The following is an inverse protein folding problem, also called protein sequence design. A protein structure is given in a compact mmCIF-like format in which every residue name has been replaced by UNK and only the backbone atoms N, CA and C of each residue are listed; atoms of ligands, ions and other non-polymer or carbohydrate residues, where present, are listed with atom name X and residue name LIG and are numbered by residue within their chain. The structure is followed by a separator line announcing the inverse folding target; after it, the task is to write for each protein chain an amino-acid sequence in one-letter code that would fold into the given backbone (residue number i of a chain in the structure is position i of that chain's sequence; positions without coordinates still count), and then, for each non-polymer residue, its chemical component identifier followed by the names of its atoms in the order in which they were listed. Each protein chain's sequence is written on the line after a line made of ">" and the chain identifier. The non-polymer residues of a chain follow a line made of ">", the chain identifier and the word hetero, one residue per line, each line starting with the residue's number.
data_IF_706872984321
#
_entry.id   IF_706872984321
#
_cell.length_a   1.000
_cell.length_b   1.000
_cell.length_c   1.000
_cell.angle_alpha   90.00
_cell.angle_beta   90.00
_cell.angle_gamma   90.00
#
_symmetry.space_group_name_H-M   'P 1'
#
loop_
_entity.id
_entity.type
_entity.pdbx_description
1 polymer ?
#
# COMPACT_ATOMS: atom_id res chain seq x y z
N UNK A 1 -34.28 -106.45 -2.22
CA UNK A 1 -34.96 -106.40 -2.88
C UNK A 1 -34.68 -104.81 -3.18
N UNK A 2 -34.37 -103.81 -3.39
CA UNK A 2 -34.21 -103.49 -4.52
C UNK A 2 -34.30 -101.50 -4.62
N UNK A 3 -33.25 -101.29 -5.22
CA UNK A 3 -33.28 -100.22 -6.14
C UNK A 3 -33.49 -98.79 -5.58
N UNK A 4 -32.86 -97.84 -5.71
CA UNK A 4 -32.53 -96.84 -6.62
C UNK A 4 -31.67 -95.65 -6.84
N UNK A 5 -30.39 -95.32 -7.29
CA UNK A 5 -30.04 -94.12 -7.93
C UNK A 5 -30.50 -92.94 -7.71
N UNK A 6 -30.33 -91.80 -7.03
CA UNK A 6 -30.30 -90.67 -8.09
C UNK A 6 -29.01 -89.41 -7.55
N UNK A 7 -28.41 -89.71 -8.42
CA UNK A 7 -27.14 -88.59 -8.35
C UNK A 7 -27.88 -87.17 -8.38
N UNK A 8 -27.11 -86.08 -7.32
CA UNK A 8 -27.25 -84.94 -7.27
C UNK A 8 -26.33 -84.66 -7.70
N UNK A 9 -25.51 -83.69 -8.15
CA UNK A 9 -24.92 -82.55 -8.51
C UNK A 9 -24.95 -81.55 -8.02
N UNK A 10 -23.90 -81.22 -7.09
CA UNK A 10 -23.79 -79.98 -6.50
C UNK A 10 -22.84 -79.46 -7.05
N UNK A 11 -23.15 -78.54 -7.68
CA UNK A 11 -22.26 -76.94 -8.42
C UNK A 11 -21.58 -76.31 -7.00
N UNK A 12 -20.54 -76.62 -6.44
CA UNK A 12 -19.52 -75.49 -5.85
C UNK A 12 -19.54 -73.84 -6.26
N UNK A 13 -20.52 -72.94 -6.27
CA UNK A 13 -19.81 -71.56 -6.66
C UNK A 13 -18.76 -70.83 -5.69
N UNK A 14 -17.10 -71.15 -6.63
CA UNK A 14 -16.42 -70.53 -5.52
C UNK A 14 -16.68 -69.05 -5.89
N UNK A 15 -17.61 -68.27 -4.87
CA UNK A 15 -17.43 -66.69 -5.12
C UNK A 15 -15.80 -66.30 -4.61
N UNK A 16 -14.66 -65.59 -5.76
CA UNK A 16 -13.65 -64.64 -4.88
C UNK A 16 -13.85 -63.85 -4.70
N UNK A 17 -13.89 -63.47 -3.59
CA UNK A 17 -14.01 -62.49 -2.87
C UNK A 17 -12.37 -61.65 -3.36
N UNK A 18 -12.17 -60.84 -4.81
CA UNK A 18 -11.25 -59.93 -4.53
C UNK A 18 -11.45 -58.44 -3.49
N UNK A 19 -10.14 -58.84 -2.44
CA UNK A 19 -9.94 -57.77 -1.92
C UNK A 19 -9.37 -56.81 -2.57
N UNK A 20 -9.83 -55.72 -3.17
CA UNK A 20 -9.07 -54.44 -3.18
C UNK A 20 -8.62 -53.80 -2.47
N UNK A 21 -7.26 -53.88 -2.28
CA UNK A 21 -6.27 -52.80 -1.12
C UNK A 21 -6.79 -51.36 -2.01
N UNK A 22 -7.46 -50.62 -1.15
CA UNK A 22 -7.35 -49.34 -1.71
C UNK A 22 -5.96 -49.37 -0.76
N UNK A 23 -5.04 -48.97 -1.75
CA UNK A 23 -3.75 -48.20 -1.53
C UNK A 23 -3.88 -46.71 -0.90
N UNK A 24 -4.12 -46.31 0.03
CA UNK A 24 -3.93 -44.45 0.37
C UNK A 24 -2.54 -44.45 0.66
N UNK A 25 -2.19 -44.25 -0.38
CA UNK A 25 -0.73 -43.89 -0.43
C UNK A 25 -0.65 -42.32 0.32
N UNK A 26 -0.39 -42.08 1.74
CA UNK A 26 -0.18 -41.22 2.25
C UNK A 26 0.68 -40.42 1.71
N UNK A 27 0.58 -39.43 0.96
CA UNK A 27 1.64 -38.32 0.50
C UNK A 27 2.37 -38.24 2.03
N UNK A 28 3.80 -38.40 2.06
CA UNK A 28 4.71 -38.20 3.36
C UNK A 28 4.57 -36.73 2.54
N UNK A 29 4.20 -35.89 3.33
CA UNK A 29 4.49 -34.26 3.31
C UNK A 29 5.51 -34.11 4.33
N UNK A 30 6.36 -34.17 3.11
CA UNK A 30 8.45 -33.69 3.72
C UNK A 30 8.44 -32.26 4.62
N UNK A 31 7.89 -32.37 5.68
CA UNK A 31 7.49 -30.92 6.46
C UNK A 31 8.95 -29.90 6.60
N UNK A 32 9.66 -30.76 6.01
CA UNK A 32 11.26 -30.42 6.59
C UNK A 32 12.37 -30.65 5.22
N UNK A 33 12.07 -30.11 4.18
CA UNK A 33 12.98 -30.18 3.15
C UNK A 33 14.05 -29.03 3.57
N UNK A 34 15.09 -29.48 2.95
CA UNK A 34 15.94 -28.18 3.28
C UNK A 34 16.04 -27.78 1.40
N UNK A 35 16.05 -26.04 1.72
CA UNK A 35 15.78 -25.11 0.45
C UNK A 35 17.18 -24.50 -0.04
N UNK A 36 17.74 -24.66 1.31
CA UNK A 36 18.98 -23.66 1.28
C UNK A 36 20.13 -24.49 2.36
N UNK A 37 21.10 -24.10 2.09
CA UNK A 37 22.35 -24.30 3.42
C UNK A 37 23.61 -23.41 2.77
N UNK A 38 24.30 -22.44 4.35
CA UNK A 38 24.68 -21.38 4.22
C UNK A 38 26.02 -21.87 5.07
N UNK A 39 27.16 -22.35 4.97
CA UNK A 39 28.64 -23.26 5.66
C UNK A 39 27.38 -24.30 6.24
N UNK A 40 27.79 -24.21 8.03
CA UNK A 40 27.31 -25.22 8.06
C UNK A 40 25.55 -25.08 8.48
N UNK A 41 24.96 -24.18 8.07
CA UNK A 41 23.75 -24.09 8.51
C UNK A 41 22.98 -24.23 7.42
N UNK A 42 21.43 -24.37 7.63
CA UNK A 42 20.11 -24.99 7.04
C UNK A 42 19.31 -23.94 6.82
N UNK A 43 18.75 -23.67 5.72
CA UNK A 43 17.09 -23.22 5.56
C UNK A 43 16.24 -24.65 4.85
N UNK A 44 15.06 -24.34 6.25
CA UNK A 44 14.22 -25.55 5.82
C UNK A 44 13.13 -24.87 4.87
N UNK A 45 11.91 -25.68 3.80
CA UNK A 45 11.01 -25.74 3.47
C UNK A 45 9.74 -24.67 4.81
N UNK A 46 9.39 -25.75 5.63
CA UNK A 46 8.78 -25.48 6.55
C UNK A 46 9.06 -23.64 7.06
N UNK A 47 10.44 -23.08 7.18
CA UNK A 47 11.09 -22.12 8.06
C UNK A 47 10.18 -20.99 7.14
N UNK A 48 10.63 -21.38 5.33
CA UNK A 48 10.47 -19.92 4.97
C UNK A 48 8.08 -20.35 4.64
N UNK A 49 8.03 -21.24 4.49
CA UNK A 49 6.58 -21.34 4.41
C UNK A 49 5.56 -20.55 5.66
N UNK A 50 6.22 -20.93 6.93
CA UNK A 50 5.60 -19.81 8.05
C UNK A 50 5.93 -19.10 7.64
N UNK A 51 6.78 -18.41 7.19
CA UNK A 51 7.09 -16.65 6.96
C UNK A 51 6.61 -16.16 6.29
N UNK A 52 5.97 -16.69 5.00
CA UNK A 52 4.86 -16.48 4.10
C UNK A 52 3.57 -16.48 4.71
N UNK A 53 2.89 -17.47 5.21
CA UNK A 53 2.04 -17.76 5.89
C UNK A 53 1.34 -16.39 6.83
N UNK A 54 2.66 -16.37 7.74
CA UNK A 54 2.18 -15.28 8.96
C UNK A 54 1.73 -13.50 8.15
N UNK A 55 2.31 -13.50 6.69
CA UNK A 55 2.05 -12.61 5.17
C UNK A 55 0.92 -12.90 4.72
N UNK A 56 0.11 -14.18 5.03
CA UNK A 56 -1.32 -14.18 4.62
C UNK A 56 -1.10 -14.33 3.08
N UNK A 57 0.04 -14.89 2.40
CA UNK A 57 0.23 -15.13 1.02
C UNK A 57 -0.73 -16.58 0.75
N UNK A 58 -1.04 -16.33 -0.94
CA UNK A 58 -1.63 -17.18 -1.46
C UNK A 58 -1.09 -18.26 -1.82
N UNK A 59 -1.37 -19.34 -2.09
CA UNK A 59 -0.40 -20.64 -2.24
C UNK A 59 0.62 -20.25 -3.92
N UNK A 60 -0.40 -19.54 -4.44
CA UNK A 60 0.31 -18.76 -6.24
C UNK A 60 1.42 -17.38 -6.00
N UNK A 61 1.14 -16.77 -4.45
CA UNK A 61 1.96 -16.42 -4.10
C UNK A 61 3.22 -16.44 -3.62
N UNK A 62 3.26 -17.89 -2.48
CA UNK A 62 4.12 -18.58 -2.03
C UNK A 62 5.08 -18.70 -2.96
N UNK A 63 4.07 -19.56 -4.35
CA UNK A 63 5.42 -20.13 -5.25
C UNK A 63 6.29 -18.89 -6.45
N UNK A 64 5.25 -17.56 -6.17
CA UNK A 64 6.14 -17.03 -6.86
C UNK A 64 6.98 -16.32 -6.14
N UNK A 65 7.14 -15.91 -4.81
CA UNK A 65 8.13 -15.74 -3.79
C UNK A 65 9.00 -16.14 -3.28
N UNK A 66 8.73 -17.81 -3.25
CA UNK A 66 9.42 -18.92 -1.94
C UNK A 66 10.99 -18.08 -2.42
N UNK A 67 11.50 -17.32 -3.75
CA UNK A 67 12.70 -17.40 -4.06
C UNK A 67 13.63 -16.20 -3.15
N UNK A 68 12.74 -15.20 -3.13
CA UNK A 68 12.72 -13.96 -2.67
C UNK A 68 12.84 -14.39 -0.96
N UNK A 69 12.05 -14.72 -0.29
CA UNK A 69 12.03 -15.25 0.84
C UNK A 69 13.37 -16.28 1.40
N UNK A 70 14.19 -16.90 0.57
CA UNK A 70 14.88 -17.85 0.92
C UNK A 70 16.10 -17.39 0.77
N UNK A 71 16.54 -16.17 -0.54
CA UNK A 71 17.40 -15.22 -0.30
C UNK A 71 17.99 -14.24 0.69
N UNK A 72 16.16 -13.61 1.45
CA UNK A 72 16.36 -12.99 2.36
C UNK A 72 17.03 -13.99 3.59
N UNK A 73 16.22 -14.76 3.66
CA UNK A 73 17.14 -15.68 4.63
C UNK A 73 18.39 -16.03 4.83
N UNK A 74 18.81 -16.22 3.50
CA UNK A 74 20.20 -16.59 3.28
C UNK A 74 21.25 -15.30 3.62
N UNK A 75 20.61 -14.37 3.27
CA UNK A 75 21.17 -12.95 3.69
C UNK A 75 21.29 -12.48 5.17
N UNK A 76 20.26 -12.98 5.75
CA UNK A 76 20.45 -13.06 6.95
C UNK A 76 21.21 -13.95 8.02
N UNK A 77 21.35 -15.16 7.27
CA UNK A 77 22.42 -16.15 7.97
C UNK A 77 23.83 -15.60 7.56
N UNK A 78 23.96 -14.83 6.48
CA UNK A 78 25.40 -14.22 6.00
C UNK A 78 25.66 -12.91 6.80
N UNK A 79 24.92 -12.55 7.60
CA UNK A 79 24.86 -11.43 8.30
C UNK A 79 25.46 -11.97 9.69
N UNK A 80 24.86 -13.06 10.04
CA UNK A 80 24.76 -13.91 11.53
C UNK A 80 26.12 -14.09 11.39
N UNK A 81 26.60 -14.83 10.52
CA UNK A 81 28.13 -15.15 10.27
C UNK A 81 28.80 -14.34 10.27
N UNK A 82 28.92 -12.89 9.17
CA UNK A 82 30.34 -11.79 9.80
C UNK A 82 29.87 -11.52 10.96
N UNK A 83 29.05 -10.89 11.99
CA UNK A 83 28.71 -11.00 12.95
C UNK A 83 29.49 -11.47 13.48
N UNK A 84 29.48 -12.84 13.96
CA UNK A 84 30.56 -13.51 14.70
C UNK A 84 31.98 -13.75 14.44
N UNK A 85 32.04 -13.94 13.08
CA UNK A 85 33.44 -13.65 12.58
C UNK A 85 34.00 -12.02 12.56
N UNK A 86 33.65 -11.40 13.28
CA UNK A 86 34.77 -9.88 13.94
C UNK A 86 34.36 -9.93 15.13
N UNK A 87 34.12 -11.29 16.19
CA UNK A 87 34.37 -11.51 17.13
C UNK A 87 33.03 -11.15 18.23
N UNK A 88 32.03 -10.55 17.20
CA UNK A 88 31.02 -10.17 18.29
C UNK A 88 29.40 -10.79 19.01
N UNK A 89 29.29 -10.56 20.06
CA UNK A 89 28.12 -10.96 20.53
C UNK A 89 27.13 -10.11 20.63
N UNK A 90 25.78 -10.79 20.61
CA UNK A 90 24.52 -10.00 20.60
C UNK A 90 24.28 -9.94 22.80
N UNK A 91 24.36 -9.19 23.43
CA UNK A 91 23.66 -9.20 24.56
C UNK A 91 22.23 -9.54 24.63
N UNK A 92 22.12 -10.43 25.58
CA UNK A 92 20.57 -11.28 25.67
C UNK A 92 19.93 -9.87 26.30
N UNK A 93 20.41 -9.61 27.30
CA UNK A 93 19.71 -8.26 27.52
C UNK A 93 19.15 -6.93 26.80
N UNK A 94 19.81 -7.19 25.52
CA UNK A 94 19.78 -6.02 24.42
C UNK A 94 18.26 -6.75 23.63
N UNK A 95 18.76 -7.98 24.41
CA UNK A 95 17.64 -8.93 22.94
C UNK A 95 15.87 -8.74 23.62
N UNK A 96 15.95 -8.69 25.30
CA UNK A 96 14.75 -8.48 25.66
C UNK A 96 14.17 -7.19 25.92
N UNK A 97 15.26 -6.10 25.79
CA UNK A 97 14.63 -4.97 25.77
C UNK A 97 14.08 -4.48 24.55
N UNK A 98 14.46 -5.01 23.29
CA UNK A 98 13.51 -4.58 22.49
C UNK A 98 12.34 -5.59 22.06
N UNK A 99 12.36 -7.23 22.40
CA UNK A 99 11.05 -7.65 23.13
C UNK A 99 10.21 -6.98 23.90
N UNK A 100 10.54 -6.80 24.90
CA UNK A 100 9.50 -5.98 25.58
C UNK A 100 9.09 -4.35 24.76
N UNK A 101 10.05 -3.83 23.83
CA UNK A 101 9.90 -3.00 22.85
C UNK A 101 8.67 -3.04 22.35
N UNK A 102 8.78 -4.15 21.57
CA UNK A 102 8.12 -4.71 20.84
C UNK A 102 6.10 -4.95 21.26
N UNK A 103 6.22 -5.89 22.26
CA UNK A 103 5.62 -6.40 23.26
C UNK A 103 4.70 -5.06 23.51
N UNK A 104 5.19 -4.05 23.92
CA UNK A 104 4.33 -2.51 24.39
C UNK A 104 3.69 -2.13 23.08
N UNK A 105 4.60 -1.95 22.02
CA UNK A 105 4.49 -1.02 20.69
C UNK A 105 2.83 -1.91 20.23
N UNK A 106 3.18 -2.87 19.87
CA UNK A 106 2.26 -4.41 19.03
C UNK A 106 1.04 -4.34 20.05
N UNK A 107 1.11 -4.55 21.16
CA UNK A 107 0.52 -5.39 22.24
C UNK A 107 0.06 -4.55 23.37
N UNK A 108 0.12 -3.16 23.34
CA UNK A 108 0.06 -2.92 25.05
C UNK A 108 0.62 -3.28 25.94
N UNK A 109 1.46 -3.95 25.89
CA UNK A 109 2.17 -4.91 27.33
C UNK A 109 1.25 -6.52 26.98
N UNK A 110 0.54 -6.71 26.83
CA UNK A 110 -0.10 -7.83 26.60
C UNK A 110 0.11 -8.93 26.54
N UNK A 111 1.04 -10.32 27.34
CA UNK A 111 1.86 -10.86 27.09
C UNK A 111 0.90 -11.94 27.21
N UNK A 112 -0.52 -12.34 27.18
CA UNK A 112 -1.66 -13.27 26.77
C UNK A 112 -1.83 -13.02 25.26
N UNK A 113 -2.01 -12.32 25.20
CA UNK A 113 -2.58 -11.65 23.75
C UNK A 113 -1.63 -12.04 22.48
N UNK A 114 -0.23 -11.43 23.17
CA UNK A 114 0.87 -11.77 22.25
C UNK A 114 1.33 -13.68 22.41
N UNK A 115 1.10 -14.36 23.30
CA UNK A 115 1.16 -15.71 23.34
C UNK A 115 0.24 -16.15 22.58
N UNK A 116 -1.16 -15.95 22.46
CA UNK A 116 -1.88 -16.38 21.33
C UNK A 116 -1.78 -16.32 20.37
N UNK A 117 -1.47 -14.71 19.85
CA UNK A 117 -0.62 -14.92 18.53
C UNK A 117 0.13 -15.44 17.92
N UNK A 118 1.22 -15.30 18.72
CA UNK A 118 2.38 -16.60 18.58
C UNK A 118 1.99 -18.16 18.32
N UNK A 119 1.15 -18.28 18.84
CA UNK A 119 0.79 -19.60 19.32
C UNK A 119 -0.69 -19.97 17.73
N UNK A 120 -0.91 -19.30 17.49
CA UNK A 120 -1.99 -19.06 16.14
C UNK A 120 -1.03 -19.11 14.67
N UNK A 121 -0.04 -18.28 15.19
CA UNK A 121 1.17 -18.80 14.00
C UNK A 121 1.95 -19.80 13.83
N UNK A 122 1.63 -20.54 14.60
CA UNK A 122 2.30 -21.62 14.88
C UNK A 122 3.83 -21.76 15.62
N UNK A 123 4.33 -20.48 16.45
CA UNK A 123 5.01 -19.95 17.09
C UNK A 123 5.37 -20.32 17.72
N UNK A 124 6.58 -20.71 18.98
CA UNK A 124 7.14 -20.76 20.16
C UNK A 124 7.78 -19.36 20.25
N UNK A 125 7.67 -19.22 22.11
CA UNK A 125 8.16 -17.75 22.36
C UNK A 125 9.77 -17.44 22.01
N UNK A 126 10.23 -18.92 22.53
CA UNK A 126 11.25 -18.85 22.02
C UNK A 126 12.28 -19.14 20.98
N UNK A 127 11.22 -19.61 19.84
CA UNK A 127 11.38 -19.13 18.33
C UNK A 127 11.53 -17.67 18.00
N UNK A 128 10.39 -17.03 18.50
CA UNK A 128 10.47 -15.79 18.36
C UNK A 128 11.20 -14.74 18.47
N UNK A 129 12.25 -15.44 19.82
CA UNK A 129 13.13 -14.84 20.60
C UNK A 129 14.80 -14.83 19.80
N UNK A 130 14.57 -16.01 19.32
CA UNK A 130 16.12 -16.33 17.99
C UNK A 130 15.75 -15.46 17.15
N UNK A 131 14.54 -15.41 16.44
CA UNK A 131 14.13 -14.72 15.35
C UNK A 131 14.49 -12.76 15.21
N UNK A 132 14.14 -12.65 16.50
CA UNK A 132 14.34 -11.43 17.01
C UNK A 132 15.53 -11.26 17.12
N UNK A 133 16.53 -11.89 17.28
CA UNK A 133 18.27 -11.47 17.80
C UNK A 133 18.48 -11.59 16.33
N UNK A 134 18.33 -12.59 15.43
CA UNK A 134 18.78 -12.70 14.05
C UNK A 134 18.59 -11.57 13.21
N UNK A 135 17.66 -10.97 13.35
CA UNK A 135 16.52 -9.52 12.91
C UNK A 135 17.56 -8.31 13.45
N UNK A 136 18.16 -8.55 14.89
CA UNK A 136 18.61 -7.37 15.56
C UNK A 136 20.39 -7.18 14.55
N UNK A 137 20.58 -8.40 14.31
CA UNK A 137 21.89 -8.62 14.06
C UNK A 137 22.03 -8.10 12.69
N UNK A 138 21.08 -8.96 11.69
CA UNK A 138 21.21 -8.67 10.49
C UNK A 138 20.92 -6.76 10.18
N UNK A 139 19.97 -6.32 10.90
CA UNK A 139 20.05 -4.65 10.71
C UNK A 139 21.13 -4.35 11.37
N UNK A 140 21.88 -4.53 12.53
CA UNK A 140 22.76 -3.59 13.02
C UNK A 140 23.74 -4.06 11.71
N UNK A 141 24.18 -5.51 11.42
CA UNK A 141 25.30 -5.60 10.05
C UNK A 141 24.94 -4.46 8.99
N UNK A 142 23.85 -4.36 8.20
CA UNK A 142 23.50 -3.31 7.30
C UNK A 142 23.20 -1.77 7.76
N UNK A 143 23.11 -1.44 8.49
CA UNK A 143 23.15 -0.48 9.37
C UNK A 143 24.63 0.12 9.20
N UNK A 144 25.34 -0.32 9.41
CA UNK A 144 27.02 0.22 10.03
C UNK A 144 27.11 0.45 8.10
N UNK A 145 26.73 0.20 6.98
CA UNK A 145 26.41 0.71 5.78
C UNK A 145 25.52 2.11 5.28
N UNK A 146 24.67 2.36 6.29
CA UNK A 146 23.99 3.59 6.07
C UNK A 146 25.01 4.75 5.18
N UNK A 147 24.74 5.59 4.58
CA UNK A 147 25.57 7.11 3.75
C UNK A 147 24.62 7.91 4.48
N UNK A 148 25.61 8.59 4.87
CA UNK A 148 24.45 10.25 5.58
C UNK A 148 24.34 11.10 4.24
N UNK A 149 23.26 11.45 4.76
CA UNK A 149 22.97 13.20 3.49
C UNK A 149 23.57 13.69 2.52
N UNK A 150 24.65 14.49 3.28
CA UNK A 150 26.01 15.37 3.05
C UNK A 150 26.73 14.37 2.31
N UNK A 151 26.99 13.16 2.38
CA UNK A 151 27.64 12.31 1.26
C UNK A 151 26.98 12.31 -0.09
N UNK A 152 26.09 12.78 -0.52
CA UNK A 152 25.25 13.32 -1.77
C UNK A 152 25.83 14.28 -2.26
N UNK A 153 26.85 14.19 -3.33
CA UNK A 153 27.38 15.06 -4.21
C UNK A 153 26.39 16.26 -4.89
N UNK A 154 26.40 17.72 -4.93
CA UNK A 154 25.63 18.73 -5.51
C UNK A 154 25.57 17.98 -6.94
N UNK A 155 26.29 17.69 -7.73
CA UNK A 155 26.53 17.61 -9.21
C UNK A 155 25.12 16.35 -9.05
N UNK A 156 25.28 15.10 -8.52
CA UNK A 156 24.50 13.58 -8.62
C UNK A 156 22.42 14.39 -8.16
N UNK A 157 22.52 15.64 -6.94
CA UNK A 157 21.12 16.41 -7.64
C UNK A 157 20.78 16.68 -8.56
N UNK A 158 21.66 17.79 -9.13
CA UNK A 158 21.67 18.03 -10.41
C UNK A 158 21.17 17.34 -11.06
N UNK A 159 21.65 16.24 -11.63
CA UNK A 159 21.41 14.81 -12.79
C UNK A 159 20.62 14.25 -12.32
N UNK A 160 19.93 13.70 -11.04
CA UNK A 160 18.87 13.46 -10.82
C UNK A 160 17.84 13.95 -10.88
N UNK A 161 17.44 15.77 -10.63
CA UNK A 161 16.74 16.79 -10.87
C UNK A 161 16.06 16.69 -12.27
N UNK A 162 17.35 17.05 -13.28
CA UNK A 162 17.69 16.99 -14.48
C UNK A 162 16.69 15.58 -15.45
N UNK A 163 17.37 14.74 -14.50
CA UNK A 163 16.29 12.89 -15.15
C UNK A 163 14.97 13.11 -15.19
N UNK A 164 14.63 13.58 -13.91
CA UNK A 164 13.53 13.51 -13.30
C UNK A 164 13.02 14.71 -12.93
N UNK A 165 12.39 15.38 -14.09
CA UNK A 165 12.03 16.55 -14.17
C UNK A 165 10.76 16.80 -14.09
N UNK A 166 9.83 15.70 -14.66
CA UNK A 166 8.65 15.13 -14.49
C UNK A 166 7.97 15.00 -13.47
N UNK A 167 8.32 14.35 -12.37
CA UNK A 167 7.72 14.36 -10.95
C UNK A 167 8.18 15.76 -10.09
N UNK A 168 8.63 16.44 -10.29
CA UNK A 168 8.54 17.66 -9.86
C UNK A 168 7.96 18.73 -10.55
N UNK A 169 6.63 18.21 -11.18
CA UNK A 169 5.92 19.00 -12.03
C UNK A 169 4.81 19.52 -11.57
N UNK A 170 4.38 20.13 -10.97
CA UNK A 170 2.50 20.85 -10.56
C UNK A 170 1.95 21.22 -11.52
N UNK A 171 0.68 20.80 -11.18
CA UNK A 171 -0.17 21.24 -12.07
C UNK A 171 -0.88 22.69 -11.53
N UNK A 172 -1.37 23.39 -12.25
CA UNK A 172 -1.73 24.81 -11.72
C UNK A 172 -3.02 24.50 -11.56
N UNK A 173 -3.38 25.08 -10.06
CA UNK A 173 -4.67 25.16 -9.26
C UNK A 173 -5.44 25.76 -8.67
N UNK A 174 -6.43 26.20 -8.41
CA UNK A 174 -7.18 27.01 -8.35
C UNK A 174 -7.84 27.13 -6.97
N UNK A 175 -8.27 28.40 -6.24
CA UNK A 175 -8.55 28.11 -4.95
C UNK A 175 -10.09 29.03 -5.24
N UNK A 176 -11.28 28.21 -4.90
CA UNK A 176 -12.67 28.40 -5.52
C UNK A 176 -13.26 29.62 -4.16
N UNK A 177 -14.06 30.10 -4.89
CA UNK A 177 -15.65 30.67 -3.90
C UNK A 177 -16.67 30.72 -4.82
N UNK A 178 -17.55 29.79 -4.37
CA UNK A 178 -19.16 29.90 -5.10
C UNK A 178 -20.41 30.10 -4.31
N UNK A 179 -21.19 30.60 -5.26
CA UNK A 179 -22.34 30.80 -4.84
C UNK A 179 -23.36 29.93 -5.87
N UNK A 180 -24.40 28.98 -5.41
CA UNK A 180 -24.69 28.33 -5.67
C UNK A 180 -26.53 28.54 -5.55
N UNK A 181 -27.10 28.34 -6.53
CA UNK A 181 -28.89 28.71 -6.13
C UNK A 181 -29.21 27.53 -7.08
N UNK A 182 -29.91 26.56 -5.90
CA UNK A 182 -30.44 25.22 -6.74
C UNK A 182 -32.00 25.75 -6.85
N UNK A 183 -32.17 24.79 -7.99
CA UNK A 183 -33.96 24.36 -8.13
C UNK A 183 -34.88 23.68 -6.71
N UNK A 184 -35.84 25.00 -5.94
CA UNK A 184 -36.65 23.86 -5.52
C UNK A 184 -37.82 23.36 -5.98
N UNK A 185 -38.40 22.30 -5.51
CA UNK A 185 -39.53 21.97 -5.84
C UNK A 185 -40.70 22.75 -6.42
N UNK A 186 -41.24 22.55 -7.10
CA UNK A 186 -42.10 23.64 -7.84
C UNK A 186 -40.97 25.14 -8.49
N UNK A 187 -40.66 25.64 -8.27
CA UNK A 187 -39.74 26.41 -8.87
C UNK A 187 -38.89 26.04 -10.39
N UNK A 188 -39.60 27.06 -11.10
CA UNK A 188 -39.26 26.96 -12.75
C UNK A 188 -37.65 27.56 -12.94
N UNK A 189 -36.84 27.25 -13.84
CA UNK A 189 -35.17 27.45 -13.80
C UNK A 189 -35.48 29.00 -14.49
N UNK A 190 -36.44 29.46 -15.06
CA UNK A 190 -36.58 31.22 -15.58
C UNK A 190 -36.06 31.32 -13.66
N UNK A 191 -37.04 31.09 -12.90
CA UNK A 191 -37.10 31.74 -11.72
C UNK A 191 -35.47 32.04 -11.23
N UNK A 192 -35.03 30.67 -10.81
CA UNK A 192 -33.22 30.22 -10.70
C UNK A 192 -32.26 31.22 -11.54
N UNK A 193 -32.41 31.14 -12.70
CA UNK A 193 -31.45 31.86 -14.06
C UNK A 193 -31.75 33.58 -13.38
N UNK A 194 -32.86 33.97 -12.99
CA UNK A 194 -33.01 35.58 -12.56
C UNK A 194 -32.77 35.42 -11.35
N UNK A 195 -32.56 34.81 -10.38
CA UNK A 195 -32.02 34.87 -9.31
C UNK A 195 -30.55 34.95 -9.47
N UNK A 196 -29.93 34.19 -10.05
CA UNK A 196 -28.63 34.18 -10.13
C UNK A 196 -27.70 35.49 -10.93
N UNK A 197 -29.12 35.92 -11.65
CA UNK A 197 -28.64 37.21 -12.86
C UNK A 197 -28.38 38.55 -11.79
N UNK A 198 -29.23 38.54 -10.86
CA UNK A 198 -29.53 39.80 -10.20
C UNK A 198 -28.46 39.62 -8.86
N UNK A 199 -28.24 38.23 -8.45
CA UNK A 199 -26.80 38.28 -7.84
C UNK A 199 -25.47 38.59 -8.37
N UNK A 200 -25.73 38.13 -9.37
CA UNK A 200 -24.61 39.00 -10.50
C UNK A 200 -24.39 40.35 -10.54
N UNK A 201 -25.00 40.62 -11.03
CA UNK A 201 -25.70 42.15 -11.44
C UNK A 201 -25.07 42.89 -9.93
N UNK A 202 -25.19 43.08 -9.16
CA UNK A 202 -25.14 43.25 -7.51
C UNK A 202 -23.55 42.75 -7.31
N UNK A 203 -22.95 41.85 -7.42
CA UNK A 203 -21.63 41.31 -7.96
C UNK A 203 -20.85 42.74 -8.62
N UNK A 204 -21.18 42.72 -9.92
CA UNK A 204 -21.33 44.29 -10.83
C UNK A 204 -20.62 45.33 -10.05
N UNK A 205 -21.52 45.56 -9.58
CA UNK A 205 -21.63 46.87 -8.75
C UNK A 205 -20.86 46.78 -7.62
N UNK A 206 -20.02 46.43 -6.59
CA UNK A 206 -18.99 45.96 -5.91
C UNK A 206 -19.76 45.08 -4.45
N UNK A 207 -20.61 44.94 -4.77
CA UNK A 207 -20.89 43.92 -3.64
C UNK A 207 -20.39 42.75 -3.14
N UNK A 208 -19.72 42.45 -2.22
CA UNK A 208 -18.93 41.67 -1.35
C UNK A 208 -19.51 39.89 -1.63
N UNK A 209 -18.28 39.13 -2.57
CA UNK A 209 -18.57 38.07 -3.15
C UNK A 209 -18.93 36.68 -1.71
N UNK A 210 -18.02 37.04 -0.45
CA UNK A 210 -18.65 36.52 0.32
C UNK A 210 -19.59 36.52 1.00
N UNK A 211 -19.75 38.10 1.54
CA UNK A 211 -21.37 38.26 1.97
C UNK A 211 -22.88 37.93 0.97
N UNK A 212 -22.68 37.55 -0.11
CA UNK A 212 -23.83 37.11 -1.24
C UNK A 212 -23.54 36.23 -0.71
N UNK A 213 -22.57 35.43 -0.46
CA UNK A 213 -21.98 33.37 -1.01
C UNK A 213 -23.23 33.13 0.70
N UNK A 214 -23.24 34.19 1.91
CA UNK A 214 -23.71 33.72 3.12
C UNK A 214 -24.97 33.83 3.11
N UNK A 215 -25.99 34.64 2.18
CA UNK A 215 -26.51 35.31 2.04
C UNK A 215 -27.79 34.12 1.17
N UNK A 216 -27.16 34.11 0.11
CA UNK A 216 -28.16 33.83 -0.95
C UNK A 216 -27.55 32.33 -1.50
N UNK A 217 -26.16 31.90 -1.28
CA UNK A 217 -25.68 30.68 -1.45
C UNK A 217 -26.26 29.72 -0.86
N UNK A 218 -26.75 28.25 -1.46
CA UNK A 218 -27.44 27.28 -1.01
C UNK A 218 -26.36 26.14 -1.13
N UNK A 219 -24.72 25.91 -1.53
CA UNK A 219 -23.82 25.44 -1.35
C UNK A 219 -23.01 24.46 0.35
N UNK A 220 -22.91 23.89 0.33
CA UNK A 220 -22.19 23.38 1.43
C UNK A 220 -21.37 24.57 2.02
N UNK A 221 -20.72 25.09 1.45
CA UNK A 221 -19.47 25.94 1.60
C UNK A 221 -20.16 27.67 2.20
N UNK A 222 -21.50 27.68 2.51
CA UNK A 222 -22.43 28.96 2.54
C UNK A 222 -21.86 29.45 3.86
N UNK A 223 -21.25 29.01 5.07
CA UNK A 223 -20.96 29.27 5.96
C UNK A 223 -19.79 30.28 5.86
N UNK A 224 -18.51 29.31 4.80
CA UNK A 224 -17.35 30.08 4.86
C UNK A 224 -17.46 31.19 3.47
N UNK A 225 -18.68 31.39 3.52
CA UNK A 225 -18.71 32.72 2.53
C UNK A 225 -18.44 32.00 0.55
N UNK A 226 -18.52 30.88 0.67
CA UNK A 226 -18.63 29.87 -0.53
C UNK A 226 -17.43 29.67 -1.20
N UNK A 227 -16.30 29.55 0.08
CA UNK A 227 -14.89 29.03 0.00
C UNK A 227 -14.65 27.60 0.00
N UNK A 228 -13.93 27.08 -0.76
CA UNK A 228 -13.70 25.74 -1.27
C UNK A 228 -12.72 25.08 0.03
N UNK A 229 -11.58 25.95 0.43
CA UNK A 229 -11.04 26.05 1.42
C UNK A 229 -9.44 25.52 1.26
N UNK A 230 -9.88 25.00 -0.37
CA UNK A 230 -8.42 24.11 -0.67
C UNK A 230 -8.47 24.66 -2.47
N UNK A 231 -6.95 24.28 -2.78
CA UNK A 231 -6.27 24.33 -3.98
C UNK A 231 -7.01 23.27 -4.81
N UNK A 232 -8.15 23.09 -6.08
CA UNK A 232 -8.06 22.34 -6.59
C UNK A 232 -7.24 22.33 -8.30
N UNK A 233 -6.91 21.06 -8.57
CA UNK A 233 -6.16 21.12 -10.13
C UNK A 233 -7.77 20.66 -10.72
N UNK A 234 -7.12 20.53 -12.36
CA UNK A 234 -8.46 20.55 -13.43
C UNK A 234 -8.73 18.57 -13.13
N UNK A 235 -7.95 18.08 -12.44
CA UNK A 235 -7.95 16.37 -12.20
C UNK A 235 -9.34 16.27 -11.44
N UNK A 236 -9.01 17.24 -10.31
CA UNK A 236 -10.38 17.25 -8.93
C UNK A 236 -11.21 17.61 -8.95
N UNK A 237 -11.66 18.45 -10.20
CA UNK A 237 -12.86 19.22 -9.97
C UNK A 237 -13.89 18.04 -11.37
N UNK A 238 -14.45 17.67 -10.54
CA UNK A 238 -15.33 16.11 -11.51
C UNK A 238 -15.79 17.18 -12.01
N UNK A 239 -16.90 18.10 -12.14
CA UNK A 239 -17.83 18.37 -12.87
C UNK A 239 -17.43 19.60 -13.76
N UNK A 240 -17.40 19.05 -15.29
CA UNK A 240 -16.94 19.69 -16.46
C UNK A 240 -17.07 20.86 -16.93
N UNK A 241 -17.94 21.64 -16.60
CA UNK A 241 -18.65 23.28 -16.60
C UNK A 241 -17.79 24.22 -15.52
N UNK A 242 -17.81 23.16 -14.23
CA UNK A 242 -17.54 23.97 -13.34
C UNK A 242 -15.87 24.06 -13.22
N UNK A 243 -15.13 22.89 -13.99
CA UNK A 243 -13.68 22.74 -14.61
C UNK A 243 -13.50 24.18 -15.38
N UNK A 244 -14.45 24.01 -16.26
CA UNK A 244 -14.12 24.91 -17.63
C UNK A 244 -13.68 26.57 -17.47
N UNK A 245 -14.77 26.51 -16.30
CA UNK A 245 -15.36 28.20 -16.07
C UNK A 245 -13.85 28.30 -14.98
N UNK A 246 -13.43 27.48 -13.84
CA UNK A 246 -12.90 27.60 -12.65
C UNK A 246 -11.38 27.99 -13.37
N UNK A 247 -11.24 27.74 -14.33
CA UNK A 247 -9.72 27.59 -15.39
C UNK A 247 -9.70 28.68 -16.46
N UNK A 248 -10.87 29.17 -16.67
CA UNK A 248 -10.81 30.59 -17.48
C UNK A 248 -10.94 32.01 -17.01
N UNK A 249 -10.77 31.89 -15.49
CA UNK A 249 -10.98 33.18 -14.32
C UNK A 249 -9.75 33.47 -14.28
N UNK A 250 -9.16 34.89 -14.15
CA UNK A 250 -8.27 35.00 -13.61
C UNK A 250 -7.96 35.15 -12.30
N UNK A 251 -7.47 35.17 -11.22
CA UNK A 251 -7.29 35.64 -9.51
C UNK A 251 -8.25 36.61 -9.19
N UNK A 252 -9.15 36.85 -8.99
CA UNK A 252 -10.26 37.91 -8.08
C UNK A 252 -11.26 38.16 -9.00
N UNK A 253 -11.54 37.28 -10.50
CA UNK A 253 -12.14 37.61 -11.42
C UNK A 253 -13.40 36.47 -11.24
N UNK A 254 -14.98 36.99 -11.29
CA UNK A 254 -16.37 36.25 -11.00
C UNK A 254 -16.63 35.57 -12.68
N UNK A 255 -17.56 34.45 -12.49
CA UNK A 255 -18.06 34.27 -13.61
C UNK A 255 -19.20 34.74 -13.93
N UNK A 256 -19.35 35.00 -14.93
CA UNK A 256 -21.12 34.73 -15.35
C UNK A 256 -22.23 33.84 -14.97
N UNK A 257 -23.43 33.87 -14.37
CA UNK A 257 -24.01 32.64 -13.83
C UNK A 257 -23.95 31.40 -15.36
N UNK A 258 -23.78 30.30 -14.50
CA UNK A 258 -23.74 29.37 -15.72
C UNK A 258 -24.84 28.01 -15.19
N UNK A 259 -25.39 27.36 -16.11
CA UNK A 259 -26.28 26.29 -15.59
C UNK A 259 -26.15 25.15 -15.39
N UNK A 260 -25.72 23.88 -14.11
CA UNK A 260 -25.08 22.59 -13.74
C UNK A 260 -25.80 22.07 -13.39
N UNK A 261 -25.59 20.85 -14.25
CA UNK A 261 -26.74 19.44 -14.09
C UNK A 261 -26.15 19.02 -12.77
N UNK A 262 -26.85 18.93 -11.31
CA UNK A 262 -26.23 17.88 -9.96
C UNK A 262 -25.82 16.36 -10.77
N UNK A 263 -25.08 16.40 -9.92
CA UNK A 263 -24.29 14.67 -9.58
C UNK A 263 -24.92 14.37 -8.59
N UNK A 264 -25.55 12.98 -8.74
CA UNK A 264 -25.86 12.17 -7.26
C UNK A 264 -25.02 11.09 -7.52
N UNK A 265 -25.00 10.42 -6.27
CA UNK A 265 -24.00 9.06 -5.87
C UNK A 265 -25.13 8.23 -6.07
N UNK A 266 -25.19 7.16 -7.01
CA UNK A 266 -26.25 5.71 -7.06
C UNK A 266 -25.92 5.22 -6.05
N UNK A 267 -27.42 4.09 -5.49
CA UNK A 267 -26.96 2.85 -4.57
C UNK A 267 -25.77 2.01 -5.30
N UNK A 268 -25.55 2.10 -6.20
CA UNK A 268 -24.05 1.08 -6.56
C UNK A 268 -23.23 1.75 -6.47
N UNK A 269 -23.14 2.96 -6.29
CA UNK A 269 -21.78 3.57 -6.04
C UNK A 269 -21.25 4.58 -7.46
N UNK A 270 -21.83 3.70 -8.10
CA UNK A 270 -21.31 5.40 -9.66
C UNK A 270 -22.29 6.41 -9.41
N UNK A 271 -21.70 7.33 -9.97
CA UNK A 271 -21.94 8.60 -10.12
C UNK A 271 -22.77 9.19 -11.22
N UNK A 272 -23.86 9.84 -11.24
CA UNK A 272 -24.72 10.37 -12.17
C UNK A 272 -25.25 11.68 -12.25
N UNK A 273 -26.04 11.62 -13.61
CA UNK A 273 -27.27 13.40 -13.29
C UNK A 273 -27.80 13.00 -12.05
N UNK A 274 -29.14 13.83 -11.49
CA UNK A 274 -29.66 13.29 -10.66
C UNK A 274 -30.97 13.80 -11.51
N UNK A 275 -31.15 14.95 -12.36
CA UNK A 275 -31.91 15.55 -13.02
C UNK A 275 -32.25 16.84 -12.36
N UNK A 276 -31.34 17.15 -11.40
CA UNK A 276 -31.81 18.30 -10.49
C UNK A 276 -30.60 19.72 -11.33
N UNK A 277 -30.97 21.06 -11.13
CA UNK A 277 -30.20 22.07 -11.99
C UNK A 277 -29.76 22.83 -11.03
N UNK A 278 -28.96 23.49 -11.12
CA UNK A 278 -28.35 24.56 -10.48
C UNK A 278 -27.71 25.91 -10.91
N UNK A 279 -27.45 26.82 -11.13
CA UNK A 279 -26.82 27.91 -11.42
C UNK A 279 -25.73 28.16 -10.37
N UNK A 280 -24.61 28.37 -11.07
CA UNK A 280 -23.41 28.81 -10.44
C UNK A 280 -23.06 30.26 -10.59
N UNK A 281 -22.26 30.39 -9.76
CA UNK A 281 -20.99 31.53 -9.97
C UNK A 281 -20.11 31.43 -9.24
N UNK A 282 -18.99 31.63 -9.99
CA UNK A 282 -17.83 31.16 -9.31
C UNK A 282 -16.41 32.13 -9.20
N UNK A 283 -15.98 32.36 -8.45
CA UNK A 283 -15.13 33.55 -7.60
C UNK A 283 -13.70 32.64 -7.93
N UNK A 284 -12.62 33.00 -8.97
CA UNK A 284 -11.33 32.63 -8.45
C UNK A 284 -10.80 33.27 -7.25
N UNK A 285 -10.37 33.27 -5.97
CA UNK A 285 -9.87 33.59 -4.96
C UNK A 285 -8.20 33.58 -5.40
N UNK A 286 -7.71 32.58 -5.28
CA UNK A 286 -6.26 32.38 -5.72
C UNK A 286 -5.91 31.41 -7.01
N UNK A 287 -5.18 31.44 -7.77
CA UNK A 287 -4.49 30.60 -8.73
C UNK A 287 -3.18 30.16 -8.30
N UNK A 288 -2.69 29.41 -8.34
CA UNK A 288 -1.35 28.46 -8.42
C UNK A 288 -1.06 28.38 -9.97
N UNK A 289 -0.06 29.18 -10.26
CA UNK A 289 0.19 28.99 -11.89
C UNK A 289 0.98 27.17 -11.58
N UNK A 290 0.81 26.25 -12.54
CA UNK A 290 1.48 24.94 -12.16
C UNK A 290 3.32 25.46 -12.84
N UNK A 291 3.80 24.24 -12.65
CA UNK A 291 5.45 24.81 -13.12
C UNK A 291 6.49 23.41 -12.63
N UNK A 292 7.17 23.93 -12.36
CA UNK A 292 8.53 23.00 -12.15
C UNK A 292 9.01 23.53 -10.85
N UNK A 293 9.08 22.58 -9.43
CA UNK A 293 9.38 23.07 -8.08
C UNK A 293 11.11 23.85 -8.48
N UNK A 294 11.66 24.45 -7.84
CA UNK A 294 12.95 24.89 -7.90
C UNK A 294 14.11 23.48 -7.23
N UNK A 295 14.81 23.31 -7.56
CA UNK A 295 15.68 22.37 -7.08
C UNK A 295 16.16 22.62 -5.46
N UNK A 296 16.12 23.76 -5.13
CA UNK A 296 16.40 24.13 -3.76
C UNK A 296 15.37 23.91 -3.39
N UNK A 297 14.57 23.93 -3.53
CA UNK A 297 12.91 23.24 -2.68
C UNK A 297 12.59 22.25 -2.74
N UNK A 298 13.46 21.20 -3.60
CA UNK A 298 13.27 19.50 -3.77
C UNK A 298 14.25 18.89 -3.45
N UNK A 299 15.49 19.73 -3.09
CA UNK A 299 16.85 19.28 -3.18
C UNK A 299 16.67 18.32 -2.11
N UNK A 300 16.28 18.17 -0.47
CA UNK A 300 16.23 17.74 0.83
C UNK A 300 15.38 16.14 0.58
N UNK A 301 14.51 16.61 -0.50
CA UNK A 301 13.98 14.85 -1.20
C UNK A 301 14.58 13.99 -1.90
N UNK A 302 15.63 14.94 -2.79
CA UNK A 302 16.65 14.12 -3.85
C UNK A 302 17.71 13.89 -3.10
N UNK A 303 18.45 14.33 -2.26
CA UNK A 303 19.15 14.05 -1.44
C UNK A 303 18.71 12.33 -0.06
N UNK A 304 17.38 12.41 0.22
CA UNK A 304 17.17 11.33 0.60
C UNK A 304 16.97 10.20 -0.06
N UNK A 305 16.54 10.13 -1.07
CA UNK A 305 16.15 8.82 -2.28
C UNK A 305 17.84 8.65 -2.91
N UNK A 306 18.58 9.95 -3.39
CA UNK A 306 20.03 9.62 -3.56
C UNK A 306 20.83 8.55 -2.62
N UNK A 307 20.66 9.32 -1.10
CA UNK A 307 20.98 8.43 -0.07
C UNK A 307 20.70 7.42 0.44
N UNK A 308 19.61 6.62 -0.17
CA UNK A 308 18.74 5.40 0.10
C UNK A 308 19.08 4.48 -0.75
N UNK A 309 19.43 4.97 -2.35
CA UNK A 309 19.87 4.28 -3.36
C UNK A 309 21.10 3.82 -2.96
N UNK A 310 22.28 4.65 -2.76
CA UNK A 310 23.26 4.59 -2.20
C UNK A 310 23.88 2.93 -1.09
N UNK A 311 22.55 3.53 0.18
CA UNK A 311 23.05 2.62 0.93
C UNK A 311 22.21 1.06 0.26
N UNK A 312 21.15 1.08 -0.05
CA UNK A 312 20.83 0.04 -0.54
C UNK A 312 22.00 -0.82 -1.68
N UNK A 313 22.36 0.11 -2.25
CA UNK A 313 23.90 -0.64 -3.54
C UNK A 313 24.86 -1.09 -2.69
N UNK A 314 25.29 -0.18 -1.30
CA UNK A 314 26.30 -0.61 -0.33
C UNK A 314 25.87 -2.14 0.20
N UNK A 315 24.78 -2.03 1.21
CA UNK A 315 24.39 -2.90 1.06
C UNK A 315 24.43 -4.11 0.12
N UNK A 316 24.06 -4.23 -0.54
CA UNK A 316 23.94 -5.12 -1.96
C UNK A 316 25.43 -5.77 -2.16
N UNK A 317 25.84 -4.72 -2.63
CA UNK A 317 27.28 -4.96 -2.56
C UNK A 317 28.40 -5.81 -1.63
N UNK A 318 27.94 -5.31 -0.55
CA UNK A 318 28.56 -6.11 1.08
C UNK A 318 27.77 -7.39 1.01
N UNK A 319 26.58 -7.92 0.87
CA UNK A 319 26.06 -9.32 1.06
C UNK A 319 26.77 -9.46 -0.26
N UNK A 320 26.43 -9.06 -1.39
CA UNK A 320 27.37 -10.15 -2.57
C UNK A 320 28.44 -10.74 -2.06
N UNK A 321 29.31 -9.55 -1.32
CA UNK A 321 30.89 -9.82 -1.14
C UNK A 321 30.77 -11.28 0.26
N UNK A 322 29.61 -11.47 1.11
CA UNK A 322 29.56 -12.22 2.07
C UNK A 322 28.96 -14.00 1.13
N UNK A 323 27.94 -13.60 0.26
CA UNK A 323 27.95 -14.99 -0.52
C UNK A 323 28.91 -15.86 -1.38
N UNK A 324 29.55 -14.89 -1.89
CA UNK A 324 30.96 -14.94 -2.54
C UNK A 324 32.11 -15.86 -1.38
N UNK A 325 32.37 -15.19 -0.12
CA UNK A 325 33.44 -16.05 0.74
C UNK A 325 32.79 -17.05 1.20
N UNK A 326 31.25 -17.59 1.05
CA UNK A 326 30.06 -18.64 2.05
C UNK A 326 30.18 -19.38 1.13
N UNK A 327 30.11 -20.88 1.60
CA UNK A 327 29.48 -21.88 1.08
C UNK A 327 27.90 -21.59 0.68
N UNK A 328 27.80 -21.63 -0.32
CA UNK A 328 25.92 -21.20 -0.33
C UNK A 328 25.21 -22.00 -1.68
N UNK A 329 24.53 -23.14 -0.77
CA UNK A 329 23.52 -24.23 -1.87
C UNK A 329 22.19 -23.82 -1.98
N UNK A 330 21.37 -23.91 -3.09
CA UNK A 330 19.80 -23.54 -3.38
C UNK A 330 19.43 -24.03 -3.95
N UNK A 331 18.17 -24.99 -3.51
CA UNK A 331 17.42 -25.89 -3.81
C UNK A 331 15.81 -25.75 -3.82
N UNK A 332 15.01 -24.95 -4.64
CA UNK A 332 14.12 -24.31 -4.41
C UNK A 332 13.43 -25.99 -4.57
N UNK A 333 11.82 -26.22 -3.93
CA UNK A 333 10.75 -26.90 -4.38
C UNK A 333 10.40 -26.40 -5.66
N UNK A 334 9.93 -27.46 -6.31
CA UNK A 334 9.20 -27.54 -8.14
C UNK A 334 7.59 -26.64 -8.23
#
# INVERSE_FOLDING_TARGET
>A
MGKNNLLKLTCYFLGGLTLTALSFASELVEINRVVARVNDRIVTWGEIERAMDRMNFTEEEKKRRAADFVDGKIDRLLSIIAFAEQGMAMPESYVEQEYNKKLMQDFNGDRKLFRDVLKGNGQSLLEYRDNLKEDIIHMHMLSARKRKREEVSPGRVEEYYRQNIGDFRTETSVRLREIVITQQSGESEESISQKASSIWGSLKKGSSFEEFAKQHGESPFKSDGGDWGVYATKKEIRNEKIRQYAFSLKKGEFSAPFKVELLERRPDGSIGKSGEIAYYILLAADIRPGGVKDINEVRPEIEKILASEIEAKSQRQWLSRQKKGAYVSVTLPE
#
